data_IF_364397369388
#
_entry.id   IF_364397369388
#
_cell.length_a   1.000
_cell.length_b   1.000
_cell.length_c   1.000
_cell.angle_alpha   90.00
_cell.angle_beta   90.00
_cell.angle_gamma   90.00
#
_symmetry.space_group_name_H-M   'P 1'
#
loop_
_entity.id
_entity.type
_entity.pdbx_description
1 polymer ?
#
# COMPACT_ATOMS: atom_id res chain seq x y z
N UNK A 1 2.22 7.48 5.05
CA UNK A 1 2.96 7.04 6.00
C UNK A 1 2.23 6.15 6.87
N UNK A 2 2.56 4.86 6.91
CA UNK A 2 2.06 3.40 7.38
C UNK A 2 1.81 3.82 8.86
N UNK A 3 2.71 4.45 9.84
CA UNK A 3 2.29 4.41 11.19
C UNK A 3 1.70 5.81 11.80
N UNK A 4 1.24 6.38 10.55
CA UNK A 4 0.81 7.60 10.53
C UNK A 4 1.87 9.25 10.67
N UNK A 5 2.86 8.59 11.10
CA UNK A 5 4.14 9.61 11.71
C UNK A 5 4.97 9.67 10.71
N UNK A 6 5.82 8.88 10.15
CA UNK A 6 7.07 8.79 9.32
C UNK A 6 6.48 8.63 8.12
N UNK A 7 6.82 9.09 6.81
CA UNK A 7 7.21 9.31 5.34
C UNK A 7 7.95 7.84 5.30
N UNK A 8 7.25 7.33 4.24
CA UNK A 8 7.51 5.89 3.54
C UNK A 8 7.49 5.78 1.75
N UNK A 9 8.43 5.28 1.43
CA UNK A 9 8.80 4.99 -0.25
C UNK A 9 7.77 3.38 -0.27
N UNK A 10 6.52 3.50 -1.45
CA UNK A 10 6.39 2.32 -1.39
C UNK A 10 6.73 1.88 -3.12
N UNK A 11 7.01 0.85 -3.80
CA UNK A 11 6.57 1.00 -5.34
C UNK A 11 7.13 -0.93 -5.54
N UNK A 12 6.12 -0.94 -6.47
CA UNK A 12 5.37 -2.46 -7.19
C UNK A 12 6.53 -2.90 -8.36
N UNK A 13 6.78 -3.92 -8.08
CA UNK A 13 8.00 -4.52 -8.95
C UNK A 13 7.19 -5.78 -10.10
N UNK A 14 7.83 -5.61 -11.14
CA UNK A 14 7.47 -6.50 -11.86
C UNK A 14 7.43 -8.42 -11.48
N UNK A 15 8.10 -8.51 -10.36
CA UNK A 15 7.63 -9.82 -9.80
C UNK A 15 6.83 -9.81 -8.78
N UNK A 16 5.62 -8.96 -9.13
CA UNK A 16 4.46 -9.16 -8.50
C UNK A 16 4.55 -9.08 -6.69
N UNK A 17 5.83 -8.34 -6.00
CA UNK A 17 6.30 -7.91 -4.97
C UNK A 17 5.79 -6.28 -4.77
N UNK A 18 5.83 -5.99 -3.87
CA UNK A 18 5.68 -4.53 -3.12
C UNK A 18 6.83 -4.13 -2.30
N UNK A 19 7.65 -3.48 -2.19
CA UNK A 19 8.67 -2.70 -1.92
C UNK A 19 8.46 -1.48 -1.04
N UNK A 20 8.65 -1.78 0.01
CA UNK A 20 8.10 -1.30 1.60
C UNK A 20 9.48 -0.66 1.95
N UNK A 21 9.76 0.72 2.17
CA UNK A 21 11.21 1.54 2.50
C UNK A 21 10.70 2.86 3.92
N UNK A 22 10.93 2.64 5.12
CA UNK A 22 10.94 3.99 5.80
C UNK A 22 12.16 3.96 6.79
N UNK A 23 12.76 5.21 6.35
CA UNK A 23 14.31 5.18 6.94
C UNK A 23 13.82 5.87 8.12
N UNK A 24 12.78 5.43 9.19
CA UNK A 24 12.69 6.24 10.55
C UNK A 24 12.57 4.74 11.43
N UNK A 25 12.09 3.07 10.21
CA UNK A 25 12.13 2.25 11.20
C UNK A 25 13.01 1.85 11.86
N UNK A 26 13.09 1.39 12.35
CA UNK A 26 14.64 0.93 13.70
C UNK A 26 15.32 0.32 13.06
N UNK A 27 16.65 0.29 12.41
CA UNK A 27 17.80 -0.50 12.10
C UNK A 27 17.84 -1.37 13.43
N UNK A 28 17.47 -2.33 13.58
CA UNK A 28 17.76 -3.58 15.06
C UNK A 28 19.26 -3.56 14.35
N UNK A 29 20.50 -3.04 15.12
CA UNK A 29 21.85 -2.84 15.37
C UNK A 29 22.83 -3.34 14.07
N UNK A 30 22.53 -4.47 13.73
CA UNK A 30 23.39 -5.74 13.51
C UNK A 30 22.64 -6.39 11.61
N UNK A 31 21.58 -5.87 11.17
CA UNK A 31 21.75 -5.86 9.62
C UNK A 31 21.12 -4.98 9.13
N UNK A 32 22.51 -4.38 8.39
CA UNK A 32 22.14 -3.31 7.31
C UNK A 32 21.50 -3.70 5.96
N UNK A 33 21.20 -4.92 5.69
CA UNK A 33 20.04 -5.16 4.95
C UNK A 33 18.98 -5.32 4.90
N UNK A 34 18.32 -4.98 6.26
CA UNK A 34 16.80 -5.34 6.57
C UNK A 34 16.29 -4.01 6.66
N UNK A 35 16.47 -2.85 5.34
CA UNK A 35 15.78 -1.35 5.55
C UNK A 35 14.37 -1.70 4.28
N UNK A 36 14.63 -2.97 3.74
CA UNK A 36 13.18 -2.84 3.05
C UNK A 36 12.06 -4.31 3.21
N UNK A 37 11.19 -3.76 3.20
CA UNK A 37 10.03 -4.90 3.81
C UNK A 37 9.26 -4.93 2.57
N UNK A 38 9.03 -6.33 2.11
CA UNK A 38 8.52 -6.67 0.95
C UNK A 38 7.09 -7.09 1.44
N UNK A 39 6.01 -7.42 1.00
CA UNK A 39 4.79 -7.77 0.57
C UNK A 39 4.84 -8.59 -0.83
N UNK A 40 4.54 -9.38 -0.57
CA UNK A 40 3.93 -10.56 -1.75
C UNK A 40 2.84 -10.83 -2.11
N UNK A 41 2.05 -10.06 -3.48
CA UNK A 41 1.11 -9.92 -3.62
C UNK A 41 0.98 -11.04 -4.73
N UNK A 42 2.04 -11.59 -5.46
CA UNK A 42 2.03 -12.96 -6.47
C UNK A 42 1.01 -12.82 -7.63
N UNK A 43 0.95 -11.73 -8.21
CA UNK A 43 0.22 -11.35 -9.43
C UNK A 43 0.89 -10.21 -9.69
N UNK A 44 0.97 -9.93 -11.24
CA UNK A 44 0.61 -8.58 -11.81
C UNK A 44 0.26 -7.38 -11.38
N UNK A 45 1.16 -6.88 -10.39
CA UNK A 45 0.61 -4.94 -9.84
C UNK A 45 0.48 -4.26 -11.38
N UNK A 46 -0.81 -3.48 -11.43
CA UNK A 46 -1.13 -2.85 -12.76
C UNK A 46 -1.44 -1.26 -12.71
N UNK A 47 -1.77 -1.32 -10.75
CA UNK A 47 -1.61 -0.12 -10.11
C UNK A 47 -1.66 -0.13 -8.65
N UNK A 48 -1.05 1.33 -7.98
CA UNK A 48 -0.67 1.28 -6.28
C UNK A 48 -0.80 2.84 -6.57
N UNK A 49 -1.89 2.98 -5.16
CA UNK A 49 -2.10 4.10 -4.21
C UNK A 49 -1.74 3.93 -2.77
N UNK A 50 -1.80 5.10 -2.28
CA UNK A 50 -1.90 5.18 -0.93
C UNK A 50 -2.26 5.86 -0.59
N UNK A 51 -3.35 6.16 0.89
CA UNK A 51 -4.02 7.73 1.58
C UNK A 51 -4.90 6.71 2.81
N UNK A 52 -4.94 7.58 3.75
CA UNK A 52 -6.78 7.38 4.61
C UNK A 52 -7.53 7.12 3.90
N UNK A 53 -7.80 6.16 4.11
CA UNK A 53 -9.59 5.70 3.65
C UNK A 53 -10.87 5.94 4.16
N UNK A 54 -10.90 6.57 5.52
CA UNK A 54 -11.43 7.19 6.31
C UNK A 54 -11.22 7.78 7.05
N UNK A 55 -11.86 9.48 6.88
CA UNK A 55 -11.63 10.63 7.52
C UNK A 55 -10.59 10.83 9.53
N UNK A 56 -11.53 9.89 9.93
CA UNK A 56 -10.95 8.97 11.27
C UNK A 56 -9.40 8.40 11.27
N UNK A 57 -8.96 8.10 10.19
CA UNK A 57 -7.47 7.47 9.78
C UNK A 57 -6.55 8.37 9.81
N UNK A 58 -5.38 8.43 10.94
CA UNK A 58 -4.49 9.04 10.54
C UNK A 58 -3.08 8.62 9.78
N UNK A 59 -2.99 7.47 9.00
CA UNK A 59 -2.44 6.56 8.22
C UNK A 59 -2.84 6.19 7.16
N UNK A 60 -2.15 6.19 6.40
CA UNK A 60 -2.36 5.38 5.01
C UNK A 60 -2.49 3.85 4.75
N UNK A 61 -3.73 3.68 4.41
CA UNK A 61 -3.74 2.41 3.62
C UNK A 61 -3.06 2.43 2.53
N UNK A 62 -2.71 0.46 2.17
CA UNK A 62 -1.67 0.87 0.62
C UNK A 62 -3.41 0.14 -0.20
N UNK A 63 -3.35 0.49 -1.68
CA UNK A 63 -4.22 -0.01 -2.29
C UNK A 63 -3.51 -0.83 -3.13
N UNK A 64 -3.76 -1.86 -4.04
CA UNK A 64 -3.34 -2.64 -4.61
C UNK A 64 -4.08 -3.03 -5.88
N UNK A 65 -3.70 -2.74 -7.02
CA UNK A 65 -4.41 -2.91 -8.48
C UNK A 65 -4.18 -3.98 -9.40
N UNK A 66 -4.85 -5.22 -9.44
CA UNK A 66 -4.63 -6.08 -10.64
C UNK A 66 -5.53 -6.08 -11.77
N UNK A 67 -4.89 -7.20 -12.64
CA UNK A 67 -5.42 -7.92 -13.60
C UNK A 67 -6.99 -8.13 -13.34
N UNK A 68 -7.59 -8.57 -12.02
CA UNK A 68 -8.79 -9.39 -11.42
C UNK A 68 -9.36 -8.98 -10.54
N UNK A 69 -8.32 -7.83 -9.32
CA UNK A 69 -8.39 -7.56 -8.33
C UNK A 69 -8.22 -6.48 -7.52
N UNK A 70 -9.20 -5.93 -6.41
CA UNK A 70 -8.18 -4.60 -5.72
C UNK A 70 -7.90 -5.18 -4.49
N UNK A 71 -6.93 -5.18 -3.56
CA UNK A 71 -6.50 -5.05 -2.50
C UNK A 71 -6.36 -3.85 -1.27
N UNK A 72 -7.29 -3.48 -0.34
CA UNK A 72 -6.33 -2.47 0.14
C UNK A 72 -5.77 -3.65 1.46
N UNK A 73 -4.67 -3.18 1.94
CA UNK A 73 -3.97 -3.25 2.78
C UNK A 73 -3.29 -2.42 3.90
N UNK A 74 -3.61 -2.95 5.42
CA UNK A 74 -2.68 -2.11 6.43
C UNK A 74 -1.10 -2.96 6.05
N UNK A 75 -0.55 -1.40 6.03
CA UNK A 75 1.05 -2.29 6.31
C UNK A 75 1.43 -2.42 7.50
N UNK A 76 1.25 -1.66 8.76
CA UNK A 76 1.54 -1.40 10.24
C UNK A 76 0.92 -2.77 10.73
N UNK A 77 -0.25 -3.46 10.55
CA UNK A 77 -0.99 -4.38 11.11
C UNK A 77 -0.65 -5.95 10.38
N UNK A 78 0.12 -5.72 9.06
CA UNK A 78 0.20 -6.49 8.27
C UNK A 78 -1.07 -7.38 8.01
N UNK A 79 -2.16 -7.14 7.54
CA UNK A 79 -3.38 -7.43 7.47
C UNK A 79 -4.32 -7.03 5.91
N UNK A 80 -5.30 -7.86 5.41
CA UNK A 80 -6.35 -7.48 4.74
C UNK A 80 -7.08 -6.66 5.22
N UNK A 81 -7.35 -5.42 4.72
CA UNK A 81 -8.61 -4.65 5.02
C UNK A 81 -9.94 -5.13 4.13
N UNK A 82 -9.66 -5.04 2.74
CA UNK A 82 -10.42 -5.93 1.94
C UNK A 82 -10.02 -6.51 0.76
N UNK A 83 -10.46 -7.15 0.17
CA UNK A 83 -10.18 -8.34 -1.06
C UNK A 83 -11.14 -8.00 -2.27
N UNK A 84 -11.07 -6.86 -2.94
CA UNK A 84 -12.75 -7.22 -4.09
C UNK A 84 -11.91 -8.00 -5.73
N UNK A 85 -12.51 -8.58 -6.53
CA UNK A 85 -12.98 -9.28 -7.49
C UNK A 85 -13.22 -7.94 -8.03
N UNK A 86 -12.73 -7.64 -9.11
CA UNK A 86 -12.86 -6.76 -10.26
C UNK A 86 -12.90 -7.11 -11.84
N UNK A 87 -13.85 -7.81 -12.31
CA UNK A 87 -14.04 -8.10 -13.62
C UNK A 87 -12.86 -7.58 -14.57
N UNK A 88 -12.80 -6.15 -14.66
CA UNK A 88 -11.81 -5.24 -15.97
C UNK A 88 -10.85 -5.18 -15.16
N UNK A 89 -10.51 -5.48 -13.76
CA UNK A 89 -9.38 -5.16 -13.41
C UNK A 89 -9.12 -3.86 -13.00
N UNK A 90 -8.01 -3.24 -12.17
CA UNK A 90 -7.18 -1.89 -11.58
C UNK A 90 -6.22 -1.88 -12.35
N UNK A 91 -6.61 -0.75 -13.08
CA UNK A 91 -5.21 -0.71 -13.82
C UNK A 91 -4.85 0.95 -13.40
N UNK A 92 -5.82 2.29 -13.05
CA UNK A 92 -5.52 2.73 -12.41
C UNK A 92 -5.99 3.31 -11.18
N UNK A 93 -5.24 3.85 -10.09
CA UNK A 93 -5.81 3.77 -8.79
C UNK A 93 -5.48 5.84 -8.17
N UNK A 94 -6.45 6.26 -7.44
CA UNK A 94 -6.19 7.09 -6.84
C UNK A 94 -6.76 7.32 -5.51
N UNK A 95 -6.65 7.33 -4.26
CA UNK A 95 -7.08 7.65 -3.05
C UNK A 95 -7.34 9.40 -2.70
N UNK A 96 -7.73 9.98 -2.35
CA UNK A 96 -8.14 11.08 -1.92
C UNK A 96 -9.25 11.30 -1.11
N UNK A 97 -9.10 12.06 -0.56
CA UNK A 97 -10.59 12.87 0.62
C UNK A 97 -11.62 13.07 -0.75
N UNK A 98 -12.74 13.18 -0.84
CA UNK A 98 -13.89 13.64 -1.37
C UNK A 98 -14.46 14.46 -0.62
N UNK A 99 -14.85 15.96 -1.06
CA UNK A 99 -16.02 16.52 -0.16
C UNK A 99 -17.27 15.98 -0.86
N UNK A 100 -18.87 16.41 -0.38
CA UNK A 100 -19.92 16.01 -0.62
C UNK A 100 -20.24 16.32 -1.75
N UNK A 101 -19.39 17.09 -2.44
CA UNK A 101 -19.63 17.05 -3.87
C UNK A 101 -19.01 16.53 -4.90
N UNK A 102 -18.09 15.62 -4.17
CA UNK A 102 -17.28 14.28 -4.99
C UNK A 102 -15.99 14.90 -5.59
N UNK A 103 -15.50 16.17 -5.50
CA UNK A 103 -14.21 16.92 -6.06
C UNK A 103 -13.03 16.78 -5.02
#
# INVERSE_FOLDING_TARGET
KWDGKHTSLCCGTSAGKILIHNPYERQIKDDENNELRFLNINRKITAIDAGPLHPNLEYDLLLVGTQTNLLCYDVEKNSDIFYKDVADGAHALRVRAVDAAGR
#
